data_IF_710039619102
#
_entry.id   IF_710039619102
#
_cell.length_a   1.000
_cell.length_b   1.000
_cell.length_c   1.000
_cell.angle_alpha   90.00
_cell.angle_beta   90.00
_cell.angle_gamma   90.00
#
_symmetry.space_group_name_H-M   'P 1'
#
loop_
_entity.id
_entity.type
_entity.pdbx_description
1 polymer ?
#
# COMPACT_ATOMS: atom_id res chain seq x y z
N UNK A 1 8.70 -16.85 8.61
CA UNK A 1 8.68 -17.06 7.17
C UNK A 1 8.12 -16.37 6.50
N UNK A 2 8.84 -15.34 5.79
CA UNK A 2 8.89 -13.97 4.82
C UNK A 2 9.45 -13.87 4.08
N UNK A 3 10.50 -14.52 4.07
CA UNK A 3 12.13 -14.34 3.16
C UNK A 3 12.32 -14.63 1.70
N UNK A 4 11.13 -15.03 1.52
CA UNK A 4 10.79 -15.93 -0.23
C UNK A 4 11.17 -14.50 -1.24
N UNK A 5 10.73 -13.11 -0.98
CA UNK A 5 10.14 -12.48 -1.33
C UNK A 5 8.44 -11.68 -1.33
N UNK A 6 8.69 -10.27 -1.79
CA UNK A 6 7.76 -9.48 -2.28
C UNK A 6 6.37 -9.92 -3.67
N UNK A 7 5.37 -10.74 -3.51
CA UNK A 7 4.98 -11.78 -4.62
C UNK A 7 3.69 -10.53 -5.18
N UNK A 8 3.13 -9.17 -4.35
CA UNK A 8 2.88 -8.16 -5.02
C UNK A 8 3.28 -6.70 -4.13
N UNK A 9 3.10 -6.16 -5.29
CA UNK A 9 3.19 -4.41 -5.05
C UNK A 9 1.90 -3.79 -5.33
N UNK A 10 1.17 -3.01 -4.54
CA UNK A 10 -0.44 -2.76 -5.17
C UNK A 10 -0.12 -1.13 -4.89
N UNK A 11 -0.50 -0.53 -6.07
CA UNK A 11 -0.78 1.30 -5.98
C UNK A 11 -1.78 1.55 -6.33
N UNK A 12 -2.32 2.70 -6.33
CA UNK A 12 -4.02 3.23 -6.25
C UNK A 12 -3.37 5.09 -6.53
N UNK A 13 -3.64 5.45 -7.64
CA UNK A 13 -3.75 6.00 -8.46
C UNK A 13 -4.83 7.43 -8.04
N UNK A 14 -4.77 8.46 -7.72
CA UNK A 14 -5.83 9.85 -7.57
C UNK A 14 -4.95 11.07 -8.43
N UNK A 15 -6.37 11.93 -8.46
CA UNK A 15 -6.40 13.46 -8.79
C UNK A 15 -6.37 13.99 -7.66
N UNK A 16 -5.76 15.36 -7.58
CA UNK A 16 -6.69 16.24 -6.65
C UNK A 16 -7.39 17.20 -7.34
N UNK A 17 -7.52 17.13 -8.39
CA UNK A 17 -8.61 17.87 -9.18
C UNK A 17 -8.88 17.21 -10.89
N UNK A 18 -9.93 17.90 -11.26
CA UNK A 18 -9.95 17.01 -12.96
C UNK A 18 -9.16 17.52 -13.87
N UNK A 19 -8.79 18.87 -13.87
CA UNK A 19 -7.53 19.57 -14.51
C UNK A 19 -6.35 18.73 -14.33
N UNK A 20 -5.80 18.32 -13.56
CA UNK A 20 -5.17 17.36 -13.07
C UNK A 20 -5.08 16.21 -13.80
N UNK A 21 -6.34 15.83 -13.90
CA UNK A 21 -6.39 14.07 -14.20
C UNK A 21 -6.52 14.48 -15.55
N UNK A 22 -6.83 15.64 -16.61
CA UNK A 22 -6.85 15.77 -17.74
C UNK A 22 -5.70 16.57 -18.72
N UNK A 23 -4.73 16.75 -17.76
CA UNK A 23 -3.56 17.26 -17.72
C UNK A 23 -2.43 15.62 -18.09
N UNK A 24 -3.06 15.09 -16.91
CA UNK A 24 -2.35 13.81 -16.91
C UNK A 24 -2.85 12.65 -17.89
N UNK A 25 -3.87 13.06 -18.54
CA UNK A 25 -4.61 12.22 -19.70
C UNK A 25 -3.13 11.71 -20.76
N UNK A 26 -2.85 10.81 -20.95
CA UNK A 26 -2.16 9.95 -22.48
C UNK A 26 -3.18 8.75 -22.56
N UNK A 27 -2.69 8.76 -23.91
CA UNK A 27 -3.14 7.64 -24.83
C UNK A 27 -2.86 5.90 -24.39
N UNK A 28 -3.96 5.03 -23.58
CA UNK A 28 -3.92 3.69 -22.97
C UNK A 28 -3.86 4.11 -21.24
N UNK A 29 -3.71 3.18 -20.78
CA UNK A 29 -4.30 3.30 -19.47
C UNK A 29 -3.58 3.60 -18.55
N UNK A 30 -2.06 4.34 -18.57
CA UNK A 30 -1.20 4.73 -18.00
C UNK A 30 -1.15 5.81 -16.99
N UNK A 31 -2.35 5.97 -16.89
CA UNK A 31 -2.53 7.32 -16.15
C UNK A 31 -3.67 7.41 -15.85
N UNK A 32 -4.82 6.34 -15.74
CA UNK A 32 -6.10 5.92 -15.42
C UNK A 32 -5.97 6.01 -14.02
N UNK A 33 -6.87 6.81 -13.07
CA UNK A 33 -7.24 6.68 -11.59
C UNK A 33 -7.20 5.78 -11.64
N UNK A 34 -7.28 4.49 -9.98
CA UNK A 34 -7.53 3.64 -9.62
C UNK A 34 -6.62 2.69 -8.91
N UNK A 35 -6.89 1.70 -8.54
CA UNK A 35 -5.99 0.80 -7.74
C UNK A 35 -5.14 -0.09 -9.18
N UNK A 36 -3.89 -0.68 -9.30
CA UNK A 36 -3.16 -1.78 -10.10
C UNK A 36 -2.54 -2.35 -9.15
N UNK A 37 -2.88 -3.34 -8.92
CA UNK A 37 -1.93 -4.52 -8.82
C UNK A 37 -0.50 -4.89 -9.49
N UNK A 38 0.58 -5.45 -9.22
CA UNK A 38 1.44 -5.78 -9.60
C UNK A 38 2.02 -7.16 -8.91
N UNK A 39 1.52 -8.37 -9.44
CA UNK A 39 1.38 -9.72 -8.60
C UNK A 39 2.35 -10.44 -9.68
N UNK A 40 2.71 -11.65 -8.51
CA UNK A 40 3.03 -13.23 -9.58
C UNK A 40 2.09 -14.21 -8.36
N UNK A 41 2.12 -14.66 -9.36
CA UNK A 41 0.94 -16.43 -8.60
C UNK A 41 2.08 -17.06 -9.11
N UNK A 42 3.37 -17.12 -9.14
CA UNK A 42 4.42 -18.32 -9.05
C UNK A 42 4.78 -18.49 -7.68
N UNK A 43 4.96 -19.64 -7.12
CA UNK A 43 5.54 -19.89 -5.59
C UNK A 43 7.14 -19.35 -5.65
N UNK A 44 6.67 -18.38 -4.60
CA UNK A 44 8.46 -17.85 -4.36
C UNK A 44 9.64 -18.70 -3.28
N UNK A 45 10.45 -18.33 -3.26
CA UNK A 45 11.78 -17.55 -4.22
C UNK A 45 11.71 -17.91 -5.71
N UNK A 46 11.75 -16.71 -6.76
CA UNK A 46 12.58 -16.26 -8.07
C UNK A 46 12.49 -15.01 -8.37
N UNK A 47 12.96 -14.88 -9.78
CA UNK A 47 12.74 -13.44 -10.24
C UNK A 47 11.71 -13.02 -10.75
N UNK A 48 9.98 -13.62 -10.22
CA UNK A 48 8.87 -12.57 -10.41
C UNK A 48 8.86 -11.73 -9.77
N UNK A 49 9.29 -11.66 -8.06
CA UNK A 49 9.74 -10.75 -7.42
C UNK A 49 10.14 -9.77 -8.12
N UNK A 50 11.22 -9.11 -8.60
CA UNK A 50 11.69 -8.36 -9.78
C UNK A 50 11.19 -8.09 -10.22
N UNK A 51 10.64 -8.88 -11.43
CA UNK A 51 9.30 -8.64 -12.53
C UNK A 51 8.46 -7.79 -11.64
N UNK A 52 7.75 -7.70 -10.77
CA UNK A 52 6.18 -7.39 -10.06
C UNK A 52 7.24 -5.79 -9.55
N UNK A 53 8.17 -5.79 -9.00
CA UNK A 53 9.01 -4.69 -8.60
C UNK A 53 9.24 -3.40 -9.74
N UNK A 54 9.83 -3.93 -11.06
CA UNK A 54 10.29 -3.46 -12.54
C UNK A 54 9.11 -2.59 -12.73
N UNK A 55 7.81 -3.67 -13.05
CA UNK A 55 6.78 -3.08 -13.45
C UNK A 55 6.07 -2.06 -13.06
N UNK A 56 6.22 -1.92 -11.61
CA UNK A 56 5.84 -1.20 -10.62
C UNK A 56 6.69 0.27 -10.65
N UNK A 57 7.72 0.14 -10.25
CA UNK A 57 8.58 1.45 -10.42
C UNK A 57 8.65 1.99 -11.96
N UNK A 58 8.27 1.48 -13.11
CA UNK A 58 8.19 1.64 -14.20
C UNK A 58 7.02 2.91 -14.39
N UNK A 59 5.68 2.26 -14.01
CA UNK A 59 4.69 2.93 -13.50
C UNK A 59 4.80 4.38 -13.07
N UNK A 60 5.25 4.05 -12.18
CA UNK A 60 5.77 5.36 -11.03
C UNK A 60 6.49 6.55 -11.13
N UNK A 61 7.39 5.94 -11.56
CA UNK A 61 8.83 6.53 -12.62
C UNK A 61 7.97 7.61 -13.86
N UNK A 62 7.43 6.87 -14.53
CA UNK A 62 6.64 7.37 -15.43
C UNK A 62 5.15 8.29 -15.62
N UNK A 63 4.72 8.54 -14.18
CA UNK A 63 4.28 8.99 -13.71
C UNK A 63 4.70 10.59 -13.28
N UNK A 64 5.59 10.14 -12.56
CA UNK A 64 6.75 11.45 -11.74
C UNK A 64 7.27 12.25 -12.66
N UNK A 65 7.46 11.51 -13.84
CA UNK A 65 8.57 12.18 -14.88
C UNK A 65 6.79 13.31 -15.77
N UNK A 66 6.05 12.65 -15.80
CA UNK A 66 5.12 13.38 -16.56
C UNK A 66 4.48 14.57 -15.80
N UNK A 67 4.17 14.31 -14.41
CA UNK A 67 3.67 15.03 -14.03
C UNK A 67 4.44 16.66 -13.57
N UNK A 68 5.76 15.84 -13.60
CA UNK A 68 6.90 17.56 -13.90
C UNK A 68 6.56 17.85 -15.20
N UNK A 69 6.85 17.36 -16.28
CA UNK A 69 6.35 17.51 -17.62
C UNK A 69 5.48 18.58 -17.84
N UNK A 70 3.96 18.56 -17.06
CA UNK A 70 2.85 19.06 -16.69
C UNK A 70 2.88 20.10 -15.69
N UNK A 71 3.79 20.42 -15.10
CA UNK A 71 4.13 21.17 -13.92
C UNK A 71 3.35 21.27 -12.64
N UNK A 72 3.06 19.68 -12.39
CA UNK A 72 2.28 19.05 -11.88
C UNK A 72 3.56 18.49 -10.05
N UNK A 73 2.96 18.07 -9.32
CA UNK A 73 3.56 17.54 -7.98
C UNK A 73 3.32 16.32 -8.52
N UNK A 74 3.85 14.88 -8.34
CA UNK A 74 3.79 13.64 -8.02
C UNK A 74 4.11 13.34 -6.42
N UNK A 75 3.41 12.75 -5.47
CA UNK A 75 3.57 12.03 -4.39
C UNK A 75 3.12 11.04 -3.96
N UNK A 76 4.21 10.25 -4.15
CA UNK A 76 3.69 8.88 -3.38
C UNK A 76 3.72 8.50 -1.88
N UNK A 77 2.75 7.84 -1.30
CA UNK A 77 2.18 7.33 -0.03
C UNK A 77 2.32 6.19 0.29
N UNK A 78 3.04 6.19 1.19
CA UNK A 78 3.32 4.67 2.12
C UNK A 78 2.06 4.54 3.41
N UNK A 79 1.90 3.53 4.32
CA UNK A 79 2.02 4.08 5.30
C UNK A 79 2.89 2.60 6.53
N UNK A 80 3.88 3.45 7.08
CA UNK A 80 4.87 3.47 7.48
C UNK A 80 6.05 1.86 6.62
N UNK A 81 6.63 3.11 6.40
CA UNK A 81 7.66 2.90 5.40
C UNK A 81 8.67 1.82 5.15
N UNK A 82 9.34 1.45 6.66
CA UNK A 82 9.87 0.51 6.96
C UNK A 82 10.55 -0.91 6.24
N UNK A 83 8.94 -1.10 5.66
CA UNK A 83 8.69 -2.39 5.01
C UNK A 83 9.33 -2.76 3.44
N UNK A 84 8.72 -1.58 2.97
CA UNK A 84 8.48 -1.00 1.74
C UNK A 84 10.03 -0.81 1.37
N UNK A 85 9.97 -0.22 2.08
CA UNK A 85 11.48 0.72 1.98
C UNK A 85 12.60 -0.99 2.09
N UNK A 86 12.74 -1.42 2.81
CA UNK A 86 13.40 -2.96 2.98
C UNK A 86 13.33 -3.72 1.88
N UNK A 87 11.97 -3.85 1.30
CA UNK A 87 11.57 -4.45 0.29
C UNK A 87 11.82 -4.30 -1.03
N UNK A 88 12.15 -2.77 -1.49
CA UNK A 88 12.24 -2.44 -2.65
C UNK A 88 13.48 -2.25 -2.91
N UNK A 89 14.72 -1.75 -1.63
CA UNK A 89 15.84 -2.01 -1.62
C UNK A 89 16.90 -3.56 -2.04
N UNK A 90 15.90 -4.70 -1.29
CA UNK A 90 16.22 -5.90 -1.08
C UNK A 90 16.02 -6.38 -2.51
N UNK A 91 15.22 -6.15 -3.23
CA UNK A 91 15.00 -6.18 -4.50
C UNK A 91 15.78 -5.83 -5.79
N UNK A 92 16.26 -4.35 -5.69
CA UNK A 92 17.21 -4.03 -6.30
C UNK A 92 18.44 -4.84 -6.34
N UNK A 93 19.28 -4.94 -4.77
CA UNK A 93 20.57 -5.59 -4.24
C UNK A 93 20.61 -6.95 -5.19
N UNK A 94 19.00 -7.50 -4.97
CA UNK A 94 19.37 -9.00 -4.93
C UNK A 94 19.25 -9.37 -6.45
N UNK A 95 18.27 -8.61 -7.27
CA UNK A 95 18.03 -8.93 -8.76
C UNK A 95 18.27 -7.50 -9.76
N UNK A 96 19.98 -7.10 -9.18
CA UNK A 96 20.44 -5.71 -9.81
C UNK A 96 20.78 -6.30 -11.48
N UNK A 97 20.83 -7.77 -11.82
CA UNK A 97 20.99 -8.16 -13.15
C UNK A 97 20.01 -8.39 -14.45
N UNK A 98 18.54 -8.01 -13.44
CA UNK A 98 17.21 -8.05 -14.10
C UNK A 98 16.95 -7.11 -15.22
N UNK A 99 16.63 -7.51 -16.38
CA UNK A 99 16.33 -6.05 -16.73
C UNK A 99 15.63 -5.04 -16.89
N UNK A 100 15.78 -3.75 -16.49
CA UNK A 100 15.32 -2.46 -16.56
C UNK A 100 15.26 -2.78 -15.14
N UNK A 101 15.94 -3.19 -14.10
CA UNK A 101 15.82 -3.30 -12.82
C UNK A 101 16.62 -1.81 -12.85
N UNK A 102 15.70 -0.73 -11.81
CA UNK A 102 15.85 0.49 -11.48
C UNK A 102 17.44 0.65 -10.49
N UNK A 103 18.83 1.84 -10.85
CA UNK A 103 20.01 1.75 -10.09
C UNK A 103 19.43 2.19 -8.49
N UNK A 104 20.04 1.08 -7.59
CA UNK A 104 20.18 1.78 -5.63
C UNK A 104 19.66 3.51 -5.53
N UNK A 105 20.42 3.75 -6.71
CA UNK A 105 20.67 5.28 -6.18
C UNK A 105 18.93 6.28 -6.27
N UNK A 106 19.04 5.64 -7.87
CA UNK A 106 17.58 6.28 -7.90
C UNK A 106 16.14 5.49 -7.16
N UNK A 107 16.42 4.66 -6.56
CA UNK A 107 15.24 4.23 -5.59
C UNK A 107 15.41 5.20 -4.37
N UNK A 108 16.92 5.19 -4.20
CA UNK A 108 16.67 5.99 -2.59
C UNK A 108 16.89 7.39 -2.97
N UNK A 109 16.46 8.39 -4.24
CA UNK A 109 16.19 9.26 -4.23
C UNK A 109 14.79 9.23 -4.43
N UNK A 110 13.83 8.79 -4.54
CA UNK A 110 12.61 8.69 -4.24
C UNK A 110 12.11 8.63 -2.46
N UNK A 111 13.07 7.43 -2.16
CA UNK A 111 12.82 7.05 -0.93
C UNK A 111 13.19 8.31 0.29
N UNK A 112 14.08 8.60 -0.17
CA UNK A 112 14.85 9.89 0.63
C UNK A 112 14.51 11.58 0.56
N UNK A 113 13.45 11.17 -0.60
CA UNK A 113 12.84 12.53 -1.25
C UNK A 113 11.57 13.18 -0.70
N UNK A 114 11.36 14.39 -0.59
CA UNK A 114 9.72 14.46 -0.59
C UNK A 114 8.78 14.31 -1.10
N UNK A 115 9.14 13.47 -1.92
CA UNK A 115 8.30 12.84 -2.68
C UNK A 115 7.51 11.41 -2.70
N UNK A 116 7.94 11.09 -1.13
CA UNK A 116 7.73 9.83 -0.44
C UNK A 116 7.05 10.46 0.52
N UNK A 117 6.01 10.00 0.78
CA UNK A 117 5.31 10.14 2.68
C UNK A 117 4.71 9.32 3.17
N UNK A 118 5.71 9.31 3.88
CA UNK A 118 4.76 8.24 5.02
C UNK A 118 3.85 8.83 6.13
N UNK A 119 2.76 8.17 5.69
CA UNK A 119 1.45 8.45 6.57
C UNK A 119 1.36 8.23 7.93
N UNK A 120 2.13 6.98 8.05
CA UNK A 120 2.27 6.92 9.57
C UNK A 120 2.90 7.60 10.36
N UNK A 121 4.14 8.60 9.94
CA UNK A 121 4.44 9.61 10.53
C UNK A 121 4.05 10.92 10.95
N UNK A 122 2.87 11.12 10.06
CA UNK A 122 1.76 12.02 10.09
C UNK A 122 1.01 11.42 10.83
N UNK A 123 0.73 10.73 11.12
CA UNK A 123 -0.47 9.91 12.46
C UNK A 123 0.31 10.24 13.71
N UNK A 124 1.35 9.62 13.78
CA UNK A 124 2.26 9.82 14.74
C UNK A 124 2.76 11.23 15.49
N UNK A 125 2.72 12.08 14.36
CA UNK A 125 2.69 13.38 14.79
C UNK A 125 1.58 14.38 15.59
N UNK A 126 0.30 13.58 15.17
CA UNK A 126 -0.13 14.02 15.55
C UNK A 126 -1.63 13.72 17.15
N UNK A 127 -1.46 12.18 16.96
CA UNK A 127 -2.14 10.96 17.84
C UNK A 127 -1.07 10.53 18.73
N UNK A 128 -2.13 10.05 19.93
CA UNK A 128 -1.70 9.43 20.98
C UNK A 128 -2.37 8.20 21.03
N UNK A 129 -1.71 7.10 20.68
CA UNK A 129 -2.56 5.29 20.79
C UNK A 129 -2.21 5.25 21.90
N UNK A 130 -2.94 4.95 22.86
CA UNK A 130 -2.19 3.19 24.23
C UNK A 130 -2.32 2.06 23.55
N UNK A 131 -3.03 1.84 22.40
CA UNK A 131 -2.56 0.35 21.74
C UNK A 131 -1.84 0.44 20.12
N UNK A 132 -1.25 1.72 19.96
CA UNK A 132 -0.52 1.76 18.98
C UNK A 132 -1.16 2.31 17.59
N UNK A 133 -0.81 2.97 17.29
CA UNK A 133 -1.37 3.57 15.36
C UNK A 133 -1.28 2.82 14.38
N UNK A 134 -1.55 1.51 14.34
CA UNK A 134 -1.55 0.62 13.08
C UNK A 134 -2.64 0.82 12.30
N UNK A 135 -2.57 0.95 10.74
CA UNK A 135 -3.46 1.02 9.83
C UNK A 135 -4.81 1.11 10.16
N UNK A 136 -4.86 -0.47 10.53
CA UNK A 136 -6.40 -0.85 11.10
C UNK A 136 -6.82 -0.70 12.02
N UNK A 137 -5.82 0.34 12.86
CA UNK A 137 -6.75 1.03 14.18
C UNK A 137 -6.95 2.53 14.16
N UNK A 138 -6.46 3.29 12.95
CA UNK A 138 -6.45 4.23 12.30
C UNK A 138 -7.89 4.47 11.15
N UNK A 139 -7.51 3.47 10.30
CA UNK A 139 -8.39 3.57 8.97
C UNK A 139 -10.14 4.27 9.45
N UNK A 140 -10.57 2.92 10.59
CA UNK A 140 -11.36 2.74 10.81
C UNK A 140 -12.13 4.41 11.42
N UNK A 141 -11.68 4.79 12.15
CA UNK A 141 -11.69 6.25 12.88
C UNK A 141 -11.72 7.41 11.80
N UNK A 142 -11.10 7.38 10.51
CA UNK A 142 -10.87 8.13 9.62
C UNK A 142 -12.02 7.69 8.46
N UNK A 143 -12.86 6.60 9.09
CA UNK A 143 -14.50 5.99 7.90
C UNK A 143 -14.05 5.20 7.14
N UNK A 144 -13.13 4.20 7.21
CA UNK A 144 -12.60 3.68 6.25
C UNK A 144 -12.89 2.13 7.10
N UNK A 145 -13.62 1.09 6.06
CA UNK A 145 -14.08 0.15 6.46
C UNK A 145 -13.55 -1.34 5.37
N UNK A 146 -12.66 -2.51 5.89
CA UNK A 146 -12.76 -3.23 4.97
C UNK A 146 -13.49 -3.98 4.31
N UNK A 147 -13.04 -4.47 2.92
CA UNK A 147 -14.09 -5.79 2.64
C UNK A 147 -14.53 -6.75 3.42
N UNK A 148 -12.88 -7.39 3.62
CA UNK A 148 -13.24 -8.93 4.30
C UNK A 148 -13.37 -8.26 6.13
N UNK A 149 -13.92 -9.57 6.65
CA UNK A 149 -14.15 -9.22 7.65
C UNK A 149 -12.86 -9.69 8.91
N UNK A 150 -11.91 -10.34 8.28
CA UNK A 150 -10.81 -10.50 9.59
C UNK A 150 -10.02 -10.19 8.51
N UNK A 151 -9.48 -8.92 8.05
CA UNK A 151 -7.88 -8.49 7.35
C UNK A 151 -7.07 -8.66 8.12
N UNK A 152 -6.19 -9.60 8.09
CA UNK A 152 -5.28 -9.89 8.75
C UNK A 152 -3.67 -9.92 7.95
N UNK A 153 -2.89 -9.53 7.97
CA UNK A 153 -1.27 -9.72 6.81
C UNK A 153 -0.88 -11.67 7.52
N UNK A 154 -1.32 -12.09 8.76
CA UNK A 154 -0.80 -13.69 8.56
C UNK A 154 -2.07 -14.16 7.90
N UNK A 155 -3.28 -13.77 7.73
CA UNK A 155 -4.41 -14.64 6.65
C UNK A 155 -3.76 -14.54 5.38
N UNK A 156 -3.28 -13.48 4.98
CA UNK A 156 -3.04 -13.06 3.39
C UNK A 156 -1.41 -13.98 2.93
N UNK A 157 -0.75 -14.86 4.18
CA UNK A 157 0.43 -15.81 4.11
C UNK A 157 -0.65 -16.72 3.59
N UNK A 158 -1.65 -17.45 4.42
CA UNK A 158 -2.53 -18.59 3.98
C UNK A 158 -3.17 -18.43 2.89
N UNK A 159 -3.55 -17.26 2.57
CA UNK A 159 -4.48 -17.27 0.82
C UNK A 159 -3.54 -17.39 -0.02
N UNK A 160 -2.20 -16.44 0.54
CA UNK A 160 -0.54 -17.04 -0.91
C UNK A 160 -0.50 -18.59 -1.19
N UNK A 161 -0.36 -18.64 -0.20
CA UNK A 161 -0.30 -20.47 -0.22
C UNK A 161 -1.41 -21.17 -0.86
N UNK A 162 -2.51 -21.16 -0.45
CA UNK A 162 -3.69 -21.26 -1.48
C UNK A 162 -3.36 -21.11 -2.76
N UNK A 163 -2.97 -20.09 -3.44
CA UNK A 163 -3.13 -19.31 -4.36
C UNK A 163 -2.58 -19.78 -5.26
N UNK A 164 -1.36 -20.24 -5.01
CA UNK A 164 0.36 -20.92 -5.92
C UNK A 164 0.37 -21.97 -5.10
N UNK A 165 -0.60 -23.24 -4.94
CA UNK A 165 -0.64 -24.62 -4.70
C UNK A 165 -0.32 -24.91 -5.99
N UNK A 166 0.27 -26.40 -5.88
CA UNK A 166 0.60 -27.30 -7.01
C UNK A 166 -1.20 -27.86 -7.46
N UNK A 167 -1.23 -27.72 -8.82
CA UNK A 167 -2.70 -28.03 -9.32
C UNK A 167 -3.69 -26.30 -9.53
N UNK A 168 -2.97 -25.41 -8.83
CA UNK A 168 -3.64 -24.18 -8.77
C UNK A 168 -3.66 -23.58 -10.55
N UNK A 169 -3.27 -23.88 -11.53
CA UNK A 169 -3.12 -24.12 -12.86
C UNK A 169 -4.13 -24.82 -13.67
N UNK A 170 -3.45 -26.05 -13.25
CA UNK A 170 -3.30 -27.43 -14.12
C UNK A 170 -4.26 -28.35 -13.63
N UNK A 171 -4.81 -28.58 -12.19
CA UNK A 171 -5.61 -29.09 -11.35
C UNK A 171 -6.79 -29.07 -11.74
N UNK A 172 -7.58 -30.06 -10.67
CA UNK A 172 -9.18 -30.27 -11.12
C UNK A 172 -10.16 -28.47 -11.01
N UNK A 173 -11.08 -28.89 -11.50
CA UNK A 173 -11.68 -27.43 -11.47
C UNK A 173 -11.70 -27.00 -9.99
N UNK A 174 -12.34 -27.76 -8.77
CA UNK A 174 -12.14 -27.47 -7.83
C UNK A 174 -10.76 -26.30 -6.95
N UNK A 175 -9.69 -27.49 -7.64
CA UNK A 175 -8.45 -26.35 -6.81
C UNK A 175 -8.04 -25.67 -7.91
N UNK A 176 -8.74 -25.74 -9.06
CA UNK A 176 -8.32 -23.94 -9.67
C UNK A 176 -9.30 -23.21 -9.13
N UNK A 177 -10.75 -23.48 -8.79
CA UNK A 177 -11.64 -22.37 -8.14
C UNK A 177 -10.96 -21.98 -6.70
N UNK A 178 -10.51 -22.99 -5.68
CA UNK A 178 -9.77 -22.28 -4.68
C UNK A 178 -8.63 -21.33 -5.05
N UNK A 179 -7.81 -21.62 -5.65
CA UNK A 179 -7.02 -21.10 -6.13
C UNK A 179 -7.16 -19.44 -6.66
N UNK A 180 -8.39 -19.43 -7.01
CA UNK A 180 -8.92 -18.16 -7.91
C UNK A 180 -9.53 -17.46 -6.90
N UNK A 181 -10.05 -17.96 -5.67
CA UNK A 181 -10.68 -17.42 -4.69
C UNK A 181 -10.13 -16.68 -3.96
N UNK A 182 -8.71 -17.02 -3.44
CA UNK A 182 -7.57 -16.76 -2.68
C UNK A 182 -6.94 -15.52 -3.63
N UNK A 183 -6.81 -15.57 -4.98
CA UNK A 183 -6.29 -14.62 -5.22
C UNK A 183 -6.74 -13.29 -5.49
N UNK A 184 -8.75 -13.53 -5.82
CA UNK A 184 -9.05 -12.32 -5.37
C UNK A 184 -9.29 -11.60 -4.18
N UNK A 185 -8.97 -12.67 -2.92
CA UNK A 185 -8.69 -12.23 -1.98
C UNK A 185 -8.05 -11.35 -1.34
N UNK A 186 -6.53 -12.24 -2.19
CA UNK A 186 -5.13 -10.62 -1.99
C UNK A 186 -5.16 -9.62 -2.40
N UNK A 187 -6.27 -10.42 -3.34
CA UNK A 187 -5.97 -8.79 -4.55
C UNK A 187 -6.97 -7.43 -3.78
N UNK A 188 -7.57 -7.69 -3.20
CA UNK A 188 -9.18 -6.83 -2.21
C UNK A 188 -8.54 -6.83 -1.22
N UNK A 189 -7.31 -7.25 -0.46
CA UNK A 189 -7.06 -6.73 0.89
C UNK A 189 -6.05 -6.39 0.45
N UNK A 190 -5.16 -6.38 -0.33
CA UNK A 190 -4.25 -4.83 -0.88
C UNK A 190 -4.54 -3.90 -1.00
N UNK A 191 -5.41 -4.14 -2.24
CA UNK A 191 -6.36 -2.62 -2.07
C UNK A 191 -6.95 -2.14 -1.10
N UNK A 192 -7.87 -3.08 -0.40
CA UNK A 192 -7.99 -1.90 1.02
C UNK A 192 -7.31 -1.64 1.55
N UNK A 193 -5.93 -2.01 1.98
CA UNK A 193 -4.83 -1.51 2.77
C UNK A 193 -4.31 0.21 1.84
N UNK A 194 -4.29 -0.02 0.39
CA UNK A 194 -4.02 1.22 -0.29
C UNK A 194 -4.99 2.06 0.17
N UNK A 195 -6.56 1.89 0.23
CA UNK A 195 -6.92 2.72 -0.03
C UNK A 195 -7.66 3.33 1.48
N UNK A 196 -7.33 2.26 2.41
CA UNK A 196 -7.13 2.63 4.07
C UNK A 196 -6.02 3.57 3.83
N UNK A 197 -5.09 3.60 3.70
CA UNK A 197 -4.04 4.62 3.42
C UNK A 197 -4.25 5.59 2.83
N UNK A 198 -5.36 5.69 1.72
CA UNK A 198 -6.12 6.78 1.06
C UNK A 198 -6.77 7.81 2.07
N UNK A 199 -7.87 6.92 2.72
CA UNK A 199 -8.89 7.67 3.60
C UNK A 199 -8.02 8.32 4.75
N UNK A 200 -7.34 7.98 5.37
CA UNK A 200 -6.06 8.20 6.61
C UNK A 200 -5.69 9.61 5.75
N UNK A 201 -5.13 9.44 4.97
CA UNK A 201 -4.22 10.92 4.55
C UNK A 201 -5.60 12.29 4.04
N UNK A 202 -6.23 11.15 3.68
CA UNK A 202 -7.81 12.13 3.19
C UNK A 202 -8.16 13.10 4.80
N UNK A 203 -8.71 12.28 5.40
CA UNK A 203 -8.71 12.87 7.06
C UNK A 203 -8.18 13.75 7.71
N UNK A 204 -6.68 13.10 7.91
CA UNK A 204 -5.68 14.27 8.11
C UNK A 204 -5.86 15.41 7.70
N UNK A 205 -5.90 15.34 5.92
CA UNK A 205 -5.74 16.75 5.23
C UNK A 205 -6.97 17.55 5.46
N UNK A 206 -8.41 17.27 5.70
CA UNK A 206 -9.64 17.30 5.79
C UNK A 206 -9.84 18.24 7.31
N UNK A 207 -9.16 17.76 8.42
CA UNK A 207 -8.53 18.16 9.33
C UNK A 207 -9.88 18.39 10.40
N UNK A 208 -11.00 18.04 9.99
CA UNK A 208 -12.16 17.30 11.23
C UNK A 208 -11.47 16.73 12.16
N UNK A 209 -10.77 15.95 12.67
CA UNK A 209 -10.46 15.34 13.51
C UNK A 209 -9.78 16.29 14.92
N UNK A 210 -9.53 17.25 14.50
CA UNK A 210 -9.44 18.60 15.79
C UNK A 210 -10.39 18.66 16.17
N UNK A 211 -11.62 18.57 15.96
CA UNK A 211 -12.87 18.86 16.54
C UNK A 211 -13.53 17.83 17.27
N UNK A 212 -13.27 16.41 16.65
CA UNK A 212 -13.86 15.19 16.98
C UNK A 212 -13.35 14.58 17.99
N UNK A 213 -11.93 14.90 18.53
CA UNK A 213 -11.01 14.13 19.07
C UNK A 213 -10.69 15.06 19.85
N UNK A 214 -10.96 14.18 21.02
CA UNK A 214 -10.21 15.23 22.88
C UNK A 214 -8.63 15.25 22.71
N UNK A 215 -8.25 15.97 22.99
CA UNK A 215 -6.81 16.72 23.35
C UNK A 215 -6.34 16.04 24.19
N UNK A 216 -4.93 16.43 24.40
CA UNK A 216 -4.30 15.03 25.72
C UNK A 216 -4.80 16.47 26.60
N UNK A 217 -5.14 17.30 26.74
CA UNK A 217 -5.28 18.37 27.47
C UNK A 217 -6.85 17.99 28.26
N UNK A 218 -7.72 17.62 27.04
CA UNK A 218 -8.86 17.53 27.71
C UNK A 218 -9.24 16.20 28.50
N UNK A 219 -8.46 14.86 27.75
CA UNK A 219 -8.00 13.85 28.98
C UNK A 219 -8.12 14.14 30.00
N UNK A 220 -7.22 15.01 30.17
CA UNK A 220 -6.28 14.76 31.44
C UNK A 220 -7.19 15.77 32.47
N UNK A 221 -8.12 16.68 31.90
CA UNK A 221 -8.48 17.56 32.94
C UNK A 221 -10.24 17.08 32.90
N UNK A 222 -10.87 15.95 31.91
CA UNK A 222 -11.65 15.02 32.16
C UNK A 222 -11.27 13.81 31.66
N UNK A 223 -10.48 13.09 32.46
CA UNK A 223 -10.35 11.37 32.52
C UNK A 223 -11.46 10.50 32.59
N UNK A 224 -11.59 9.87 31.33
CA UNK A 224 -12.81 9.31 31.36
C UNK A 224 -13.17 8.04 32.05
N UNK A 225 -14.19 7.93 32.74
CA UNK A 225 -14.18 7.08 33.85
C UNK A 225 -13.82 5.89 33.09
N UNK A 226 -12.92 5.43 34.64
CA UNK A 226 -12.78 3.74 34.17
C UNK A 226 -13.27 2.45 34.14
N UNK A 227 -14.10 2.09 32.90
CA UNK A 227 -15.07 1.13 33.19
C UNK A 227 -13.88 -0.22 32.10
N UNK A 228 -13.48 -0.83 33.09
CA UNK A 228 -13.34 -2.09 32.80
C UNK A 228 -12.47 -2.59 33.76
N UNK A 229 -13.09 -3.10 34.79
CA UNK A 229 -12.37 -4.36 35.91
C UNK A 229 -11.16 -5.19 35.22
N UNK A 230 -10.09 -5.85 35.01
CA UNK A 230 -9.17 -6.61 34.51
C UNK A 230 -9.39 -7.68 34.89
#
# INVERSE_FOLDING_TARGET
MLDDGAYLWGALLTYTSEEAAQAMAVEGDAAVPGYRPYVTWRKLPNRSTAECFVRMWQWVSRLRRRATEEGLSCLVYCYAQAGERQWMLSNVRTFADYTAMPPEAEVRELLDGPHWVDVFRLVERQFVGVHGLGLKKVAPVAGFQWRDEEPSGEASIAWHAQAVRPGARQGSAEVKAMAQQARARILAYNEDDVRATLAVREWLSAGEWREDLPSVEDLLANPPETRHPI
#
